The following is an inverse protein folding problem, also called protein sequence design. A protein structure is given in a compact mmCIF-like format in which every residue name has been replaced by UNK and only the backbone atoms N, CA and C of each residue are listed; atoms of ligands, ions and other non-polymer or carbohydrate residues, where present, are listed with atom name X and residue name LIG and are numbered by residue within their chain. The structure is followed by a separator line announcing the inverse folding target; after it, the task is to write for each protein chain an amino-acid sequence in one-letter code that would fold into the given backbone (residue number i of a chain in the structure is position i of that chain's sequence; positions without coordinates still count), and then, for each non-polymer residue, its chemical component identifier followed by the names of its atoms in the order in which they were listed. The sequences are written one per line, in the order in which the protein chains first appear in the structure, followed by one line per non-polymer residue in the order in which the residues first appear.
data_IF_599919999537
#
_entry.id   IF_599919999537
#
_cell.length_a   1.000
_cell.length_b   1.000
_cell.length_c   1.000
_cell.angle_alpha   90.00
_cell.angle_beta   90.00
_cell.angle_gamma   90.00
#
_symmetry.space_group_name_H-M   'P 1'
#
loop_
_entity.id
_entity.type
_entity.pdbx_description
1 polymer ?
#
# COMPACT_ATOMS: atom_id res chain seq x y z
N UNK A 1 -16.72 1.09 5.63
CA UNK A 1 -17.42 0.13 4.48
C UNK A 1 -18.01 -1.18 5.43
N UNK A 2 -19.09 -1.79 4.91
CA UNK A 2 -19.69 -2.57 5.71
C UNK A 2 -19.37 -4.13 5.20
N UNK A 3 -18.73 -5.00 6.40
CA UNK A 3 -18.25 -6.46 5.77
C UNK A 3 -19.40 -7.46 6.47
N UNK A 4 -19.90 -8.12 5.52
CA UNK A 4 -20.56 -9.41 5.78
C UNK A 4 -19.77 -10.38 6.69
N UNK A 5 -20.05 -10.66 8.02
CA UNK A 5 -19.29 -11.86 8.77
C UNK A 5 -18.40 -12.98 7.90
N UNK A 6 -18.71 -13.70 7.13
CA UNK A 6 -18.91 -14.48 6.61
C UNK A 6 -17.68 -14.51 5.37
N UNK A 7 -17.19 -12.95 4.85
CA UNK A 7 -16.22 -12.50 4.03
C UNK A 7 -15.48 -10.97 4.75
N UNK A 8 -15.23 -11.62 6.40
CA UNK A 8 -14.60 -11.03 6.85
C UNK A 8 -13.42 -12.00 6.92
N UNK A 9 -12.00 -10.92 6.58
CA UNK A 9 -10.53 -11.48 6.41
C UNK A 9 -9.84 -11.63 8.18
N UNK A 10 -10.47 -13.23 8.58
CA UNK A 10 -9.98 -13.16 9.96
C UNK A 10 -8.61 -14.10 10.41
N UNK A 11 -7.69 -12.67 11.16
CA UNK A 11 -6.54 -13.20 11.83
C UNK A 11 -5.71 -11.87 11.10
N UNK A 12 -4.92 -11.41 12.32
CA UNK A 12 -3.98 -10.33 12.14
C UNK A 12 -3.03 -10.87 11.12
N UNK A 13 -2.17 -11.95 11.31
CA UNK A 13 -1.23 -12.70 9.87
C UNK A 13 -2.31 -12.89 8.63
N UNK A 14 -3.37 -13.02 8.63
CA UNK A 14 -3.99 -12.95 7.21
C UNK A 14 -4.04 -11.41 6.64
N UNK A 15 -4.31 -10.49 7.42
CA UNK A 15 -4.06 -9.34 6.77
C UNK A 15 -2.68 -8.70 6.75
N UNK A 16 -2.00 -9.18 7.15
CA UNK A 16 -0.14 -8.49 7.14
C UNK A 16 -0.01 -9.44 5.61
N UNK A 17 -0.11 -10.25 5.41
CA UNK A 17 0.18 -11.06 4.75
C UNK A 17 -0.14 -10.93 3.34
N UNK A 18 -2.02 -10.34 3.08
CA UNK A 18 -2.49 -9.39 2.52
C UNK A 18 -2.02 -8.13 2.17
N UNK A 19 -1.23 -7.68 2.79
CA UNK A 19 -0.99 -5.83 2.86
C UNK A 19 0.51 -6.62 1.86
N UNK A 20 1.27 -7.29 2.06
CA UNK A 20 2.26 -7.26 1.53
C UNK A 20 2.43 -8.20 0.38
N UNK A 21 1.19 -9.18 -0.09
CA UNK A 21 1.65 -9.96 -1.28
C UNK A 21 0.53 -9.01 -2.32
N UNK A 22 0.10 -7.87 -1.57
CA UNK A 22 -0.75 -6.78 -2.64
C UNK A 22 -0.06 -5.26 -2.48
N UNK A 23 1.03 -5.15 -2.23
CA UNK A 23 1.67 -3.65 -1.52
C UNK A 23 1.17 -2.61 -2.63
N UNK A 24 1.04 -2.68 -4.17
CA UNK A 24 0.61 -1.54 -4.78
C UNK A 24 -0.54 -1.48 -4.39
N UNK A 25 -0.52 0.21 -3.34
CA UNK A 25 -1.98 0.27 -2.81
C UNK A 25 -2.47 1.48 -3.78
N UNK A 26 -3.27 2.08 -3.44
CA UNK A 26 -4.16 3.56 -3.48
C UNK A 26 -4.09 4.50 -2.45
N UNK A 27 -3.61 5.38 -2.26
CA UNK A 27 -3.49 6.49 -1.62
C UNK A 27 -4.53 7.47 -1.61
N UNK A 28 -5.28 7.73 -0.53
CA UNK A 28 -6.50 8.84 -0.64
C UNK A 28 -6.40 9.91 0.54
N UNK A 29 -6.08 11.17 -0.06
CA UNK A 29 -6.66 12.34 0.74
C UNK A 29 -7.94 12.64 0.63
N UNK A 30 -7.95 13.89 2.22
CA UNK A 30 -9.17 14.05 2.80
C UNK A 30 -9.92 14.53 1.26
N UNK A 31 -8.97 15.20 0.17
CA UNK A 31 -9.73 15.75 -0.79
C UNK A 31 -10.32 14.92 -1.92
N UNK A 32 -9.94 13.49 -2.19
CA UNK A 32 -10.20 12.97 -2.47
C UNK A 32 -9.32 12.38 -3.86
N UNK A 33 -7.88 13.07 -3.57
CA UNK A 33 -7.21 12.80 -4.54
C UNK A 33 -6.36 11.29 -4.57
N UNK A 34 -6.67 10.36 -5.44
CA UNK A 34 -5.58 9.30 -5.05
C UNK A 34 -4.53 9.14 -5.78
N UNK A 35 -2.85 8.72 -5.63
CA UNK A 35 -2.07 8.15 -5.60
C UNK A 35 -1.96 6.96 -5.91
N UNK A 36 -1.78 5.87 -7.14
CA UNK A 36 -0.85 4.45 -6.68
C UNK A 36 0.46 4.38 -6.99
N UNK A 37 1.03 3.98 -5.16
CA UNK A 37 2.05 3.47 -5.35
C UNK A 37 2.84 2.49 -4.46
N UNK A 38 3.64 1.64 -4.56
CA UNK A 38 4.23 0.79 -3.70
C UNK A 38 4.08 0.95 -2.09
N UNK A 39 3.90 0.26 -1.09
CA UNK A 39 4.11 0.35 0.34
C UNK A 39 5.14 -0.90 0.81
N UNK A 40 5.65 -0.62 1.89
CA UNK A 40 6.26 -1.66 2.48
C UNK A 40 5.78 -1.51 4.21
N UNK A 41 5.27 -2.50 4.49
CA UNK A 41 4.08 -2.93 5.81
C UNK A 41 5.54 -3.24 6.84
N UNK A 42 5.58 -2.38 7.98
CA UNK A 42 6.00 -2.59 9.10
C UNK A 42 5.46 -2.94 10.60
N UNK A 43 4.53 -4.24 10.60
CA UNK A 43 3.74 -4.71 11.32
C UNK A 43 4.06 -4.64 13.06
N UNK A 44 5.44 -4.26 13.12
CA UNK A 44 5.88 -4.48 14.42
C UNK A 44 6.53 -2.97 14.87
N UNK A 45 6.14 -1.89 13.82
CA UNK A 45 6.13 -0.36 14.52
C UNK A 45 5.50 0.09 14.70
N UNK A 46 5.22 1.04 15.93
CA UNK A 46 3.72 1.76 16.62
C UNK A 46 2.81 0.58 16.64
N UNK A 47 2.37 1.31 17.38
CA UNK A 47 0.70 1.00 18.19
C UNK A 47 -0.48 0.67 17.08
N UNK A 48 -0.46 0.93 16.10
CA UNK A 48 -1.11 0.89 15.11
C UNK A 48 -0.65 0.46 13.60
N UNK A 49 0.67 -0.08 13.62
CA UNK A 49 1.62 -0.36 12.50
C UNK A 49 2.01 0.66 11.47
N UNK A 50 2.93 0.48 10.95
CA UNK A 50 3.13 1.76 9.71
C UNK A 50 3.25 1.30 8.47
N UNK A 51 2.98 1.74 7.37
CA UNK A 51 3.02 2.04 5.92
C UNK A 51 3.95 2.90 5.93
N UNK A 52 5.21 2.36 5.14
CA UNK A 52 5.76 3.13 4.47
C UNK A 52 6.14 3.04 2.64
N UNK A 53 5.73 4.27 2.12
CA UNK A 53 5.62 4.56 0.76
C UNK A 53 6.31 6.27 0.21
N UNK A 54 6.77 6.21 -0.95
CA UNK A 54 7.44 7.21 -1.38
C UNK A 54 6.43 8.15 -2.74
N UNK A 55 6.42 9.38 -2.25
CA UNK A 55 6.15 9.68 -3.62
C UNK A 55 6.66 10.93 -4.29
N UNK A 56 6.79 11.32 -5.82
CA UNK A 56 7.82 11.94 -6.16
C UNK A 56 7.56 13.29 -5.75
N UNK A 57 8.39 13.99 -5.42
CA UNK A 57 8.47 15.51 -5.35
C UNK A 57 7.26 16.13 -6.24
N UNK A 58 7.69 16.05 -6.92
CA UNK A 58 6.68 17.29 -8.42
C UNK A 58 5.18 16.76 -8.58
N UNK A 59 4.72 15.09 -7.67
CA UNK A 59 3.15 15.14 -7.20
C UNK A 59 2.81 16.18 -6.34
N UNK A 60 2.12 16.91 -6.63
CA UNK A 60 1.47 17.93 -5.48
C UNK A 60 0.60 17.38 -4.55
N UNK A 61 0.11 15.84 -4.50
CA UNK A 61 -0.81 15.44 -3.92
C UNK A 61 -0.10 14.79 -1.63
N UNK A 62 1.35 15.46 -2.12
CA UNK A 62 2.05 15.30 -0.66
C UNK A 62 1.77 16.30 0.14
N UNK A 63 1.62 17.04 -0.15
CA UNK A 63 0.81 18.34 0.28
C UNK A 63 -0.03 18.41 1.03
N UNK A 64 -1.50 17.51 0.77
CA UNK A 64 -2.66 17.35 1.06
C UNK A 64 -2.68 16.43 2.45
N UNK A 65 -1.68 15.58 2.34
CA UNK A 65 -2.08 14.25 3.19
C UNK A 65 -0.93 14.25 4.47
N UNK A 66 -0.35 15.17 4.44
CA UNK A 66 0.77 15.67 5.82
C UNK A 66 0.05 15.92 7.13
N UNK A 67 0.12 14.90 8.23
CA UNK A 67 -0.40 15.11 9.43
C UNK A 67 -1.99 15.16 8.97
N UNK A 68 -2.45 14.58 7.74
CA UNK A 68 -4.09 14.27 7.81
C UNK A 68 -4.20 13.01 7.83
N UNK A 69 -5.71 12.63 8.29
CA UNK A 69 -6.28 11.20 8.09
C UNK A 69 -6.77 11.07 6.43
N UNK A 70 -5.71 9.69 6.07
CA UNK A 70 -5.78 9.20 5.05
C UNK A 70 -6.54 7.90 5.00
N UNK A 71 -6.64 7.47 3.85
CA UNK A 71 -7.05 5.81 3.51
C UNK A 71 -6.24 5.14 2.21
N UNK A 72 -5.56 4.12 2.61
CA UNK A 72 -4.78 3.41 1.96
C UNK A 72 -5.95 2.16 1.26
N UNK A 73 -5.92 1.48 0.34
CA UNK A 73 -6.45 0.84 -0.16
C UNK A 73 -5.49 -0.16 -0.82
N UNK A 74 -5.37 -1.33 -0.15
CA UNK A 74 -4.76 -2.67 -0.77
C UNK A 74 -5.89 -3.68 -1.55
N UNK A 75 -5.96 -3.80 -3.02
CA UNK A 75 -6.81 -4.62 -3.90
C UNK A 75 -6.38 -5.95 -4.19
N UNK A 76 -6.88 -7.50 -3.62
CA UNK A 76 -6.10 -8.66 -4.08
C UNK A 76 -7.40 -9.02 -5.35
N UNK A 77 -7.00 -10.53 -5.33
CA UNK A 77 -7.84 -10.79 -6.99
C UNK A 77 -9.65 -10.90 -6.54
N UNK A 78 -9.83 -10.41 -7.84
CA UNK A 78 -11.18 -10.20 -7.93
C UNK A 78 -11.84 -10.86 -9.30
N UNK A 79 -13.22 -11.61 -9.47
CA UNK A 79 -13.41 -12.14 -10.02
C UNK A 79 -15.22 -12.11 -10.33
N UNK A 80 -15.87 -11.68 -11.46
CA UNK A 80 -17.24 -12.53 -12.04
C UNK A 80 -17.69 -13.57 -11.37
N UNK A 81 -18.34 -13.75 -10.92
CA UNK A 81 -19.29 -15.05 -10.54
C UNK A 81 -20.47 -14.96 -11.07
N UNK A 82 -20.66 -15.79 -12.25
CA UNK A 82 -21.60 -16.42 -13.16
C UNK A 82 -22.87 -17.12 -12.13
N UNK A 83 -24.50 -16.67 -12.21
CA UNK A 83 -25.12 -17.71 -11.76
C UNK A 83 -24.92 -18.83 -12.91
N UNK A 84 -24.61 -18.89 -13.78
CA UNK A 84 -24.99 -19.94 -14.63
C UNK A 84 -24.12 -20.87 -14.48
N UNK A 85 -22.77 -20.99 -13.43
CA UNK A 85 -21.91 -21.95 -13.03
C UNK A 85 -22.87 -23.04 -11.95
N UNK A 86 -23.57 -22.31 -11.58
CA UNK A 86 -24.58 -23.11 -10.39
C UNK A 86 -25.49 -23.76 -11.15
N UNK A 87 -26.08 -24.90 -10.42
CA UNK A 87 -27.50 -26.09 -10.38
C UNK A 87 -28.84 -25.23 -9.61
N UNK A 88 -28.18 -24.23 -9.40
CA UNK A 88 -29.45 -23.59 -7.85
C UNK A 88 -30.36 -22.80 -9.07
N UNK A 89 -31.67 -23.15 -8.39
CA UNK A 89 -32.54 -22.00 -9.09
C UNK A 89 -32.48 -21.07 -8.32
N UNK A 90 -32.85 -19.78 -8.87
CA UNK A 90 -32.69 -18.49 -8.22
C UNK A 90 -31.30 -17.91 -7.87
N UNK A 91 -30.13 -17.93 -8.38
CA UNK A 91 -29.03 -17.12 -8.27
C UNK A 91 -28.70 -16.27 -9.01
N UNK A 92 -28.07 -15.25 -8.09
CA UNK A 92 -27.34 -13.54 -9.13
C UNK A 92 -26.45 -13.37 -8.53
N UNK A 93 -26.29 -12.73 -10.18
CA UNK A 93 -24.74 -12.83 -10.23
C UNK A 93 -24.13 -11.88 -9.49
N UNK A 94 -22.71 -11.85 -9.29
CA UNK A 94 -22.22 -10.89 -8.20
C UNK A 94 -20.64 -10.88 -8.56
N UNK A 95 -20.10 -10.52 -7.53
CA UNK A 95 -18.24 -10.16 -7.74
C UNK A 95 -17.97 -10.39 -6.42
N UNK A 96 -16.82 -11.78 -6.58
CA UNK A 96 -16.13 -11.27 -5.27
C UNK A 96 -14.57 -10.93 -5.54
N UNK A 97 -14.20 -10.66 -4.83
CA UNK A 97 -13.54 -9.79 -4.54
C UNK A 97 -12.59 -9.92 -3.17
N UNK A 98 -11.56 -9.52 -3.10
CA UNK A 98 -10.36 -9.22 -1.58
C UNK A 98 -10.09 -7.98 -1.64
N UNK A 99 -10.23 -7.33 -0.44
CA UNK A 99 -9.40 -5.95 -0.31
C UNK A 99 -9.22 -5.57 1.27
N UNK A 100 -8.08 -4.75 1.64
CA UNK A 100 -7.70 -4.02 2.83
C UNK A 100 -7.97 -2.93 3.02
N UNK A 101 -8.58 -1.85 4.18
CA UNK A 101 -8.38 -0.69 3.65
C UNK A 101 -7.76 -0.01 5.14
N UNK A 102 -6.59 0.35 4.87
CA UNK A 102 -6.05 1.07 6.11
C UNK A 102 -6.11 2.57 6.02
N UNK A 103 -6.53 2.78 7.85
CA UNK A 103 -6.80 4.10 8.33
C UNK A 103 -5.91 4.47 8.94
N UNK A 104 -5.26 5.55 8.68
CA UNK A 104 -4.22 5.99 9.65
C UNK A 104 -3.38 7.90 9.64
N UNK A 105 -3.32 8.24 10.35
CA UNK A 105 -2.12 9.70 9.69
C UNK A 105 -1.24 9.77 9.17
N UNK A 106 -1.22 10.56 8.18
CA UNK A 106 -0.31 10.12 7.15
C UNK A 106 0.86 11.54 7.86
N UNK A 107 2.67 10.81 7.68
CA UNK A 107 3.39 12.06 8.00
C UNK A 107 4.92 11.81 6.98
N UNK A 108 4.94 13.13 6.66
CA UNK A 108 5.69 13.96 5.37
C UNK A 108 7.38 13.26 6.54
N UNK A 109 8.03 12.34 5.68
CA UNK A 109 9.35 11.88 7.28
C UNK A 109 10.48 12.89 6.22
N UNK A 110 11.63 13.47 7.38
CA UNK A 110 12.73 13.94 6.86
C UNK A 110 13.73 13.28 6.01
N UNK A 111 14.76 13.79 5.58
CA UNK A 111 15.76 13.43 4.66
C UNK A 111 16.49 12.15 4.67
N UNK A 112 16.96 12.36 6.13
CA UNK A 112 17.43 11.07 6.37
C UNK A 112 16.69 9.83 6.45
N UNK A 113 15.20 9.84 7.17
CA UNK A 113 14.29 8.94 7.21
C UNK A 113 13.69 8.48 5.92
N UNK A 114 13.39 9.39 4.87
CA UNK A 114 13.60 8.81 3.79
C UNK A 114 14.18 8.28 2.92
N UNK A 115 15.38 8.61 3.22
CA UNK A 115 16.59 7.63 2.67
C UNK A 115 16.68 6.66 3.24
N UNK A 116 16.14 6.02 4.71
CA UNK A 116 16.02 4.75 5.04
C UNK A 116 14.91 4.07 4.45
N UNK A 117 14.06 4.59 4.24
CA UNK A 117 12.81 4.10 3.70
C UNK A 117 12.21 3.65 1.87
N UNK A 118 13.79 4.45 1.47
CA UNK A 118 13.93 4.29 -0.31
C UNK A 118 14.35 3.33 -0.01
N UNK A 119 15.44 2.73 0.67
CA UNK A 119 16.64 1.69 0.88
C UNK A 119 15.81 0.39 1.25
N UNK A 120 15.23 0.27 2.09
CA UNK A 120 13.89 -0.31 2.22
C UNK A 120 12.65 -0.78 1.34
N UNK A 121 11.94 -0.29 0.80
CA UNK A 121 11.48 0.15 -0.56
C UNK A 121 12.48 -0.86 -1.71
N UNK A 122 13.16 -0.20 -1.98
CA UNK A 122 14.14 -1.06 -3.26
C UNK A 122 14.72 -1.80 -2.53
N UNK A 123 15.31 -2.71 -1.32
CA UNK A 123 15.69 -3.89 -1.37
C UNK A 123 14.32 -5.05 -1.14
N UNK A 124 13.16 -4.41 -0.80
CA UNK A 124 12.16 -5.06 -0.92
C UNK A 124 11.44 -6.00 -2.15
N UNK A 125 11.91 -4.91 -3.01
CA UNK A 125 11.26 -5.62 -4.74
C UNK A 125 12.23 -5.82 -5.45
N UNK A 126 13.77 -5.23 -5.20
CA UNK A 126 14.99 -5.49 -6.02
C UNK A 126 16.01 -5.84 -5.09
N UNK A 127 15.73 -6.92 -4.47
CA UNK A 127 17.18 -7.55 -3.61
C UNK A 127 18.39 -7.07 -3.97
N UNK A 128 19.83 -6.62 -3.10
CA UNK A 128 20.88 -6.29 -3.41
C UNK A 128 21.05 -5.44 -4.56
N UNK A 129 20.23 -4.39 -5.17
CA UNK A 129 20.29 -3.17 -6.24
C UNK A 129 21.03 -2.36 -5.16
N UNK A 130 20.67 -1.88 -3.82
CA UNK A 130 21.20 -0.62 -3.38
C UNK A 130 22.58 -0.71 -3.51
N UNK A 131 23.39 -2.49 -3.74
CA UNK A 131 24.52 -2.51 -3.12
C UNK A 131 25.13 -2.64 -4.82
N UNK A 132 24.11 -3.02 -5.59
CA UNK A 132 24.99 -2.74 -7.00
C UNK A 132 25.63 -0.76 -7.10
N UNK A 133 26.42 -0.59 -6.87
CA UNK A 133 27.07 0.66 -7.18
C UNK A 133 27.16 1.16 -8.65
N UNK A 134 27.18 0.11 -9.72
CA UNK A 134 27.00 0.54 -10.82
C UNK A 134 26.03 1.06 -11.34
N UNK A 135 25.03 0.50 -11.13
CA UNK A 135 23.19 0.57 -11.29
C UNK A 135 22.64 2.13 -10.59
N UNK A 136 23.19 2.06 -9.58
CA UNK A 136 22.66 2.58 -8.42
C UNK A 136 23.87 3.85 -7.48
N UNK A 137 24.94 4.27 -7.76
CA UNK A 137 25.69 5.14 -7.14
C UNK A 137 25.58 5.98 -6.32
N UNK A 138 25.96 6.20 -4.77
CA UNK A 138 25.19 6.97 -3.82
C UNK A 138 24.92 8.39 -3.90
N UNK A 139 25.90 8.61 -4.90
CA UNK A 139 25.47 10.02 -5.18
C UNK A 139 24.17 10.22 -6.14
N UNK A 140 23.61 9.58 -6.79
CA UNK A 140 22.37 9.53 -7.42
C UNK A 140 21.49 9.23 -6.62
N UNK A 141 21.42 8.07 -5.76
CA UNK A 141 20.37 7.86 -4.53
C UNK A 141 20.02 8.81 -3.71
N UNK A 142 21.04 9.25 -3.33
CA UNK A 142 21.23 10.69 -2.20
C UNK A 142 20.54 12.05 -3.30
N UNK A 143 20.91 12.16 -4.29
CA UNK A 143 20.25 13.19 -5.16
C UNK A 143 18.33 13.08 -4.89
N UNK A 144 18.46 11.93 -4.91
CA UNK A 144 17.01 11.30 -5.60
C UNK A 144 16.07 11.36 -3.96
N UNK A 145 16.72 11.20 -2.92
CA UNK A 145 15.87 10.91 -1.67
C UNK A 145 16.23 12.51 -0.57
N UNK A 146 16.53 13.88 -1.65
CA UNK A 146 16.37 14.87 -1.10
C UNK A 146 14.65 15.38 -1.26
N UNK A 147 14.40 15.82 -0.01
CA UNK A 147 13.09 16.65 -0.03
C UNK A 147 12.54 17.75 -0.77
#
# INVERSE_FOLDING_TARGET
MYIPKKMEMTGQNSVSTFIINNSFGLLISPSLIGTHLPFVFAPEEGKMRVLYGHVAKANQHWKEFDGQRVLVVFTGPHAYISPTWYKAQHAVPTWNYSAVHCYGVAEILGNEETKLVMETLVNTFEPNLVENKELMPDSYFNQKCKR
#
